data_IF_077834031000
#
_entry.id   IF_077834031000
#
_cell.length_a   1.000
_cell.length_b   1.000
_cell.length_c   1.000
_cell.angle_alpha   90.00
_cell.angle_beta   90.00
_cell.angle_gamma   90.00
#
_symmetry.space_group_name_H-M   'P 1'
#
loop_
_entity.id
_entity.type
_entity.pdbx_description
1 polymer ?
#
# COMPACT_ATOMS: atom_id res chain seq x y z
N UNK A 1 13.97 -59.40 -45.16
CA UNK A 1 14.46 -58.43 -44.83
C UNK A 1 14.50 -57.02 -45.16
N UNK A 2 13.63 -56.15 -44.90
CA UNK A 2 13.34 -54.63 -45.14
C UNK A 2 12.06 -53.84 -44.95
N UNK A 3 11.43 -54.17 -43.38
CA UNK A 3 10.07 -52.90 -42.82
C UNK A 3 10.47 -52.91 -41.58
N UNK A 4 11.59 -52.50 -41.00
CA UNK A 4 11.26 -52.34 -39.46
C UNK A 4 12.00 -50.66 -39.37
N UNK A 5 12.51 -49.76 -40.60
CA UNK A 5 12.59 -48.16 -39.87
C UNK A 5 12.05 -47.14 -40.66
N UNK A 6 11.04 -47.42 -40.49
CA UNK A 6 9.71 -46.08 -41.26
C UNK A 6 9.18 -45.85 -40.35
N UNK A 7 8.82 -46.83 -39.04
CA UNK A 7 7.88 -46.51 -37.98
C UNK A 7 8.49 -45.49 -36.91
N UNK A 8 9.64 -45.80 -36.60
CA UNK A 8 10.47 -44.48 -35.40
C UNK A 8 10.16 -43.77 -35.72
N UNK A 9 10.33 -42.99 -36.90
CA UNK A 9 10.60 -41.24 -37.46
C UNK A 9 9.11 -40.83 -37.69
N UNK A 10 8.07 -41.54 -37.38
CA UNK A 10 7.25 -40.90 -37.99
C UNK A 10 6.22 -40.47 -35.90
N UNK A 11 6.70 -41.34 -35.25
CA UNK A 11 6.59 -41.35 -33.80
C UNK A 11 7.61 -40.00 -33.15
N UNK A 12 8.53 -39.54 -33.50
CA UNK A 12 9.74 -38.84 -32.35
C UNK A 12 9.14 -37.08 -33.12
N UNK A 13 8.57 -37.38 -34.69
CA UNK A 13 7.83 -35.73 -35.19
C UNK A 13 6.42 -35.41 -34.42
N UNK A 14 5.86 -36.55 -33.80
CA UNK A 14 4.17 -36.54 -33.61
C UNK A 14 4.68 -36.33 -32.25
N UNK A 15 5.52 -36.54 -31.43
CA UNK A 15 5.96 -35.88 -30.34
C UNK A 15 6.28 -34.33 -29.86
N UNK A 16 7.65 -34.23 -30.64
CA UNK A 16 7.65 -33.13 -30.70
C UNK A 16 6.62 -31.79 -31.46
N UNK A 17 5.79 -31.87 -32.43
CA UNK A 17 5.13 -31.37 -32.61
C UNK A 17 3.88 -31.08 -31.69
N UNK A 18 3.96 -32.08 -30.71
CA UNK A 18 2.82 -31.83 -29.84
C UNK A 18 3.28 -31.25 -28.34
N UNK A 19 4.88 -31.68 -28.25
CA UNK A 19 5.09 -30.73 -27.36
C UNK A 19 5.44 -29.49 -27.62
N UNK A 20 5.88 -28.97 -28.68
CA UNK A 20 5.78 -27.37 -29.45
C UNK A 20 3.71 -26.84 -29.75
N UNK A 21 3.42 -27.55 -29.47
CA UNK A 21 1.86 -26.82 -29.05
C UNK A 21 1.53 -26.92 -28.07
N UNK A 22 1.95 -27.39 -27.53
CA UNK A 22 1.43 -27.36 -25.99
C UNK A 22 2.67 -26.72 -24.80
N UNK A 23 3.79 -26.11 -25.23
CA UNK A 23 4.70 -25.12 -25.25
C UNK A 23 4.62 -24.30 -25.88
N UNK A 24 3.37 -23.44 -26.94
CA UNK A 24 3.01 -22.73 -27.42
C UNK A 24 1.33 -22.14 -26.72
N UNK A 25 1.14 -23.28 -25.96
CA UNK A 25 -0.63 -23.08 -25.25
C UNK A 25 -0.29 -22.67 -23.95
N UNK A 26 1.10 -23.36 -23.18
CA UNK A 26 1.26 -22.97 -21.41
C UNK A 26 2.63 -21.95 -21.79
N UNK A 27 2.38 -20.75 -22.45
CA UNK A 27 2.72 -19.43 -22.17
C UNK A 27 2.20 -19.11 -21.33
N UNK A 28 2.83 -19.12 -19.84
CA UNK A 28 2.49 -18.09 -18.95
C UNK A 28 2.52 -16.83 -19.50
N UNK A 29 1.28 -15.90 -18.90
CA UNK A 29 1.33 -14.46 -19.30
C UNK A 29 1.86 -13.92 -18.00
N UNK A 30 3.18 -13.48 -18.50
CA UNK A 30 3.97 -12.97 -17.68
C UNK A 30 3.59 -11.82 -17.33
N UNK A 31 3.34 -11.73 -16.05
CA UNK A 31 2.91 -10.39 -15.56
C UNK A 31 3.94 -9.61 -15.94
N UNK A 32 4.31 -8.50 -16.94
CA UNK A 32 4.82 -7.88 -17.52
C UNK A 32 5.23 -6.68 -15.91
N UNK A 33 6.52 -6.96 -15.58
CA UNK A 33 7.10 -6.28 -14.26
C UNK A 33 7.36 -4.99 -15.58
N UNK A 34 7.02 -4.15 -15.35
CA UNK A 34 7.18 -2.70 -15.89
C UNK A 34 8.43 -2.23 -16.17
N UNK A 35 9.42 -3.44 -16.69
CA UNK A 35 11.01 -2.93 -17.23
C UNK A 35 10.94 -1.71 -17.40
N UNK A 36 11.50 -0.52 -16.39
CA UNK A 36 11.97 0.44 -16.41
C UNK A 36 12.91 0.36 -17.41
N UNK A 37 12.67 0.90 -18.81
CA UNK A 37 13.58 0.47 -20.19
C UNK A 37 14.63 1.78 -19.38
N UNK A 38 15.72 1.50 -19.49
CA UNK A 38 17.07 1.71 -18.96
C UNK A 38 17.50 2.66 -19.93
N UNK A 39 16.72 4.13 -20.48
CA UNK A 39 16.96 5.14 -20.24
C UNK A 39 17.01 6.45 -19.01
N UNK A 40 18.11 7.17 -18.57
CA UNK A 40 18.01 7.96 -17.17
C UNK A 40 16.95 8.99 -17.61
N UNK A 41 16.19 9.04 -17.61
CA UNK A 41 14.90 9.80 -18.00
C UNK A 41 15.21 11.28 -16.70
N UNK A 42 15.92 12.25 -17.39
CA UNK A 42 15.86 13.27 -16.07
C UNK A 42 14.80 14.22 -15.44
N UNK A 43 14.83 14.35 -13.66
CA UNK A 43 13.85 14.83 -12.97
C UNK A 43 13.83 16.06 -13.54
N UNK A 44 13.07 17.09 -14.04
CA UNK A 44 12.78 18.50 -14.64
C UNK A 44 12.50 18.89 -13.43
N UNK A 45 12.03 18.80 -12.16
CA UNK A 45 11.71 19.39 -10.59
C UNK A 45 10.40 20.06 -10.93
N UNK A 46 9.89 20.28 -9.76
CA UNK A 46 8.71 20.97 -9.46
C UNK A 46 8.59 22.47 -10.55
N UNK A 47 9.45 23.17 -10.28
CA UNK A 47 9.05 24.54 -11.30
C UNK A 47 9.23 24.35 -12.80
N UNK A 48 9.25 23.38 -13.47
CA UNK A 48 9.38 22.57 -14.86
C UNK A 48 7.65 22.39 -15.28
N UNK A 49 6.99 21.91 -13.97
CA UNK A 49 5.30 21.89 -13.97
C UNK A 49 4.23 22.87 -13.56
N UNK A 50 4.75 24.04 -12.53
CA UNK A 50 4.54 25.07 -12.23
C UNK A 50 4.12 26.32 -12.74
N UNK A 51 4.13 26.48 -14.28
CA UNK A 51 4.01 27.35 -15.07
C UNK A 51 2.31 27.83 -14.77
N UNK A 52 2.22 29.21 -15.03
CA UNK A 52 0.50 29.90 -14.82
C UNK A 52 -0.37 28.84 -15.96
N UNK A 53 0.22 28.85 -16.96
CA UNK A 53 -0.64 28.22 -18.28
C UNK A 53 -0.33 26.70 -18.27
N UNK A 54 0.33 25.95 -16.89
CA UNK A 54 0.52 24.36 -16.44
C UNK A 54 -0.38 24.17 -15.36
N UNK A 55 0.46 23.69 -14.63
CA UNK A 55 -0.20 23.26 -12.98
C UNK A 55 -0.24 24.24 -11.84
N UNK A 56 0.42 25.54 -11.80
CA UNK A 56 0.76 26.48 -11.59
C UNK A 56 -0.23 27.41 -11.23
N UNK A 57 -1.40 27.52 -11.97
CA UNK A 57 -2.24 28.85 -12.23
C UNK A 57 -3.03 29.06 -10.19
N UNK A 58 -3.43 30.01 -9.90
CA UNK A 58 -4.03 30.61 -8.64
C UNK A 58 -5.24 30.69 -8.48
N UNK A 59 -6.04 30.43 -9.14
CA UNK A 59 -7.52 29.57 -9.66
C UNK A 59 -7.67 28.44 -10.22
N UNK A 60 -8.90 27.73 -10.14
CA UNK A 60 -8.85 26.36 -11.04
C UNK A 60 -9.84 27.36 -12.31
N UNK A 61 -9.36 26.66 -13.06
CA UNK A 61 -10.52 27.43 -14.47
C UNK A 61 -10.17 26.74 -16.00
N UNK A 62 -9.27 25.53 -15.70
CA UNK A 62 -9.16 24.44 -17.01
C UNK A 62 -10.79 23.94 -17.11
N UNK A 63 -11.10 23.83 -18.31
CA UNK A 63 -12.57 23.12 -18.38
C UNK A 63 -12.27 21.67 -18.54
N UNK A 64 -10.92 20.89 -18.54
CA UNK A 64 -10.22 19.72 -19.27
C UNK A 64 -9.03 19.61 -17.61
N UNK A 65 -8.28 20.04 -17.10
CA UNK A 65 -7.36 20.09 -16.21
C UNK A 65 -8.15 21.27 -15.55
N UNK A 66 -7.36 21.22 -14.32
CA UNK A 66 -7.75 22.23 -12.98
C UNK A 66 -6.97 23.69 -13.01
N UNK A 67 -5.36 23.05 -13.49
CA UNK A 67 -4.28 23.94 -13.78
C UNK A 67 -3.60 24.56 -12.54
N UNK A 68 -4.56 24.25 -11.13
CA UNK A 68 -3.96 24.75 -9.93
C UNK A 68 -3.59 23.54 -9.00
N UNK A 69 -3.23 22.39 -9.28
CA UNK A 69 -2.78 21.34 -8.82
C UNK A 69 -1.74 21.59 -8.03
N UNK A 70 -0.55 22.89 -8.56
CA UNK A 70 0.69 23.05 -7.65
C UNK A 70 -0.03 23.65 -6.70
N UNK A 71 -1.16 24.65 -6.10
CA UNK A 71 -1.46 25.07 -5.11
C UNK A 71 -2.51 24.54 -4.30
N UNK A 72 -2.53 23.37 -4.49
CA UNK A 72 -3.05 21.78 -3.74
C UNK A 72 -2.04 21.36 -3.07
N UNK A 73 -1.09 20.88 -3.73
CA UNK A 73 0.46 20.14 -3.58
C UNK A 73 0.46 20.97 -2.20
N UNK A 74 0.96 22.59 -2.09
CA UNK A 74 1.78 23.54 -1.58
C UNK A 74 0.36 23.62 -0.45
N UNK A 75 -0.26 23.41 -0.17
CA UNK A 75 -1.37 23.89 0.68
C UNK A 75 -1.04 23.33 2.07
N UNK A 76 -0.23 24.14 3.17
CA UNK A 76 -0.15 23.75 4.29
C UNK A 76 -1.12 23.40 5.33
N UNK A 77 -2.24 24.15 5.29
CA UNK A 77 -3.53 23.69 5.79
C UNK A 77 -4.19 22.43 5.33
N UNK A 78 -4.21 21.69 4.57
CA UNK A 78 -4.58 20.41 3.77
C UNK A 78 -3.55 19.61 4.03
N UNK A 79 -4.32 17.81 4.46
CA UNK A 79 -3.57 17.05 3.93
C UNK A 79 -2.58 16.81 2.95
N UNK A 80 -3.01 17.13 1.46
CA UNK A 80 -2.73 17.24 0.60
C UNK A 80 -1.41 17.97 0.56
N UNK A 81 -1.17 18.93 0.93
CA UNK A 81 0.14 19.56 0.87
C UNK A 81 1.44 18.64 1.94
N UNK A 82 0.79 18.05 2.45
CA UNK A 82 1.88 17.09 3.32
C UNK A 82 3.54 16.45 2.82
N UNK A 83 3.30 16.17 0.89
CA UNK A 83 4.33 16.07 0.51
C UNK A 83 5.21 16.85 0.37
N UNK A 84 4.94 18.24 -0.54
CA UNK A 84 5.39 19.02 -0.12
C UNK A 84 6.46 19.95 0.87
N UNK A 85 5.88 19.55 1.90
CA UNK A 85 6.55 19.59 3.46
C UNK A 85 7.22 18.83 3.96
N UNK A 86 7.09 17.56 3.31
CA UNK A 86 8.37 16.16 3.59
C UNK A 86 9.67 17.01 3.82
N UNK A 87 10.18 17.66 2.96
CA UNK A 87 11.45 17.94 3.31
C UNK A 87 11.58 18.79 4.56
N UNK A 88 11.00 20.05 4.72
CA UNK A 88 11.20 21.26 5.99
C UNK A 88 11.14 20.49 7.14
N UNK A 89 10.34 19.12 7.18
CA UNK A 89 9.82 18.45 8.34
C UNK A 89 11.04 18.02 9.11
N UNK A 90 12.17 18.03 8.03
CA UNK A 90 13.64 17.49 8.54
C UNK A 90 14.57 18.35 9.37
N UNK A 91 14.01 19.66 9.40
CA UNK A 91 14.81 20.41 10.09
C UNK A 91 13.76 21.05 11.42
N UNK A 92 12.95 20.23 11.58
CA UNK A 92 12.12 20.41 13.22
C UNK A 92 12.75 19.46 13.85
N UNK A 93 12.90 20.58 15.47
CA UNK A 93 13.42 19.46 16.60
C UNK A 93 13.03 18.47 16.50
N UNK A 94 12.21 17.46 16.59
CA UNK A 94 12.21 16.22 16.56
C UNK A 94 12.71 15.74 15.72
N UNK A 95 13.26 16.00 14.52
CA UNK A 95 13.97 15.61 13.09
C UNK A 95 15.43 15.83 13.59
N UNK A 96 15.60 16.62 14.21
CA UNK A 96 17.18 16.72 14.70
C UNK A 96 17.65 15.74 15.82
N UNK A 97 16.52 15.45 16.96
CA UNK A 97 16.68 14.66 18.01
C UNK A 97 16.58 13.01 17.39
N UNK A 98 16.08 13.20 16.40
CA UNK A 98 16.32 11.51 15.64
C UNK A 98 17.34 11.87 15.25
N UNK A 99 18.15 12.34 14.53
CA UNK A 99 18.98 12.63 13.72
C UNK A 99 20.28 12.10 15.07
N UNK A 100 20.34 13.19 15.79
CA UNK A 100 21.05 13.07 16.71
C UNK A 100 20.96 11.62 17.57
N UNK A 101 20.27 11.29 17.97
CA UNK A 101 19.95 9.81 18.51
C UNK A 101 20.49 8.19 17.32
N UNK A 102 20.55 8.33 16.36
CA UNK A 102 20.71 7.69 15.14
C UNK A 102 22.46 8.09 14.87
N UNK A 103 23.12 9.06 15.23
CA UNK A 103 24.67 9.72 15.00
C UNK A 103 24.85 10.02 13.59
N UNK A 104 24.03 10.49 12.62
CA UNK A 104 23.45 10.46 11.38
C UNK A 104 23.87 12.23 10.63
N UNK A 105 24.04 13.13 11.92
CA UNK A 105 24.99 14.63 11.45
C UNK A 105 23.20 15.39 10.65
N UNK A 106 22.76 16.34 9.85
CA UNK A 106 21.91 16.84 9.39
C UNK A 106 21.09 15.96 8.91
N UNK A 107 19.59 15.64 9.42
CA UNK A 107 18.52 14.84 9.14
C UNK A 107 18.35 15.04 7.09
N UNK A 108 17.98 16.66 7.01
CA UNK A 108 17.78 17.42 6.18
C UNK A 108 18.86 16.76 4.81
N UNK A 109 20.15 16.62 5.09
CA UNK A 109 20.69 15.59 3.93
C UNK A 109 21.19 14.30 4.48
N UNK A 110 20.81 14.18 5.06
CA UNK A 110 20.68 12.22 5.36
C UNK A 110 20.39 11.46 4.00
N UNK A 111 21.13 10.56 3.33
CA UNK A 111 20.30 9.97 2.18
C UNK A 111 19.06 8.81 3.19
N UNK A 112 19.23 8.30 4.58
CA UNK A 112 18.28 7.52 5.21
C UNK A 112 17.33 8.00 4.92
N UNK A 113 17.25 9.55 5.26
CA UNK A 113 16.06 10.67 5.23
C UNK A 113 15.39 10.75 4.06
N UNK A 114 16.19 11.15 3.01
CA UNK A 114 15.91 11.91 1.70
C UNK A 114 15.41 11.14 1.11
N UNK A 115 15.42 9.40 1.22
CA UNK A 115 14.66 8.48 0.37
C UNK A 115 13.59 8.48 0.33
N UNK A 116 12.89 9.06 1.64
CA UNK A 116 11.45 9.17 1.94
C UNK A 116 10.88 10.54 1.86
N UNK A 117 11.97 11.94 2.46
CA UNK A 117 11.53 12.92 2.40
C UNK A 117 11.71 13.98 1.42
N UNK A 118 12.58 13.63 0.20
CA UNK A 118 12.05 13.94 -0.92
C UNK A 118 11.61 13.26 -2.47
N UNK A 119 11.80 13.59 -3.49
CA UNK A 119 11.58 13.11 -4.17
C UNK A 119 13.38 12.08 -4.89
N UNK A 120 13.34 10.77 -4.57
CA UNK A 120 14.52 9.92 -5.05
C UNK A 120 15.06 10.25 -5.98
N UNK A 121 16.05 10.92 -6.49
CA UNK A 121 16.91 11.24 -7.79
C UNK A 121 18.78 10.98 -7.16
N UNK A 122 19.15 10.39 -8.34
CA UNK A 122 20.82 9.95 -8.61
C UNK A 122 21.39 11.45 -8.48
N UNK A 123 22.32 11.58 -8.38
CA UNK A 123 22.75 13.11 -8.80
C UNK A 123 22.76 13.26 -10.66
N UNK A 124 23.11 12.12 -10.93
CA UNK A 124 23.30 12.69 -12.99
C UNK A 124 21.88 12.61 -13.20
N UNK A 125 20.68 11.93 -12.64
CA UNK A 125 19.69 11.82 -13.07
C UNK A 125 18.64 13.29 -12.76
N UNK A 126 19.36 14.42 -11.76
CA UNK A 126 18.52 15.85 -11.90
C UNK A 126 19.04 16.68 -12.93
N UNK A 127 17.75 17.02 -13.27
CA UNK A 127 17.69 18.53 -14.23
C UNK A 127 18.15 19.68 -13.47
N UNK A 128 17.93 20.75 -14.37
CA UNK A 128 18.65 22.14 -13.61
C UNK A 128 18.04 22.79 -12.89
N UNK A 129 16.33 22.29 -12.98
CA UNK A 129 15.25 22.51 -12.22
C UNK A 129 15.05 22.16 -10.98
N UNK A 130 16.14 21.03 -10.62
CA UNK A 130 15.22 20.24 -9.51
C UNK A 130 15.92 20.32 -8.07
N UNK A 131 15.32 20.58 -7.32
CA UNK A 131 15.62 20.89 -5.89
C UNK A 131 15.19 19.79 -4.95
N UNK A 132 16.09 19.39 -4.19
CA UNK A 132 15.75 18.33 -2.63
C UNK A 132 14.64 19.21 -2.03
N UNK A 133 14.76 20.54 -1.62
CA UNK A 133 13.97 21.19 -1.05
C UNK A 133 12.51 21.25 -1.34
N UNK A 134 12.36 20.52 -2.66
CA UNK A 134 10.51 20.28 -2.90
C UNK A 134 9.72 19.41 -2.09
N UNK A 135 11.15 18.70 -1.60
CA UNK A 135 10.08 17.53 -0.85
C UNK A 135 9.57 16.43 -2.02
N UNK A 136 8.55 15.90 -1.61
CA UNK A 136 8.08 14.84 -2.58
C UNK A 136 7.53 14.95 -3.58
N UNK A 137 8.16 15.74 -4.77
CA UNK A 137 7.66 16.11 -5.92
C UNK A 137 6.47 15.74 -6.52
N UNK A 138 6.50 16.08 -8.38
CA UNK A 138 5.31 15.54 -9.08
C UNK A 138 5.87 14.49 -9.33
N UNK A 139 6.90 14.53 -9.80
CA UNK A 139 7.83 13.34 -10.55
C UNK A 139 7.96 12.35 -9.63
N UNK A 140 7.82 12.60 -8.32
CA UNK A 140 7.47 11.29 -7.57
C UNK A 140 6.53 10.06 -7.62
N UNK A 141 5.57 10.72 -7.75
CA UNK A 141 4.49 9.79 -8.19
C UNK A 141 4.16 9.81 -9.83
N UNK A 142 4.21 10.86 -10.37
CA UNK A 142 4.21 10.60 -11.95
C UNK A 142 5.50 10.32 -12.72
N UNK A 143 6.33 10.09 -12.26
CA UNK A 143 7.82 9.32 -12.87
C UNK A 143 8.47 10.32 -13.85
N UNK A 144 9.46 10.52 -13.53
CA UNK A 144 10.71 10.78 -14.51
C UNK A 144 10.01 11.78 -15.89
N UNK A 145 10.18 12.97 -15.51
CA UNK A 145 8.97 13.67 -16.50
C UNK A 145 10.00 14.15 -17.66
N UNK A 146 11.28 13.99 -17.85
CA UNK A 146 12.10 14.87 -19.04
C UNK A 146 12.29 13.65 -20.29
N UNK A 147 11.79 12.25 -20.08
CA UNK A 147 11.47 11.27 -21.58
C UNK A 147 9.70 12.02 -21.83
N UNK A 148 8.86 12.38 -21.01
CA UNK A 148 7.40 12.24 -21.51
C UNK A 148 7.10 14.04 -21.53
N UNK A 149 7.70 15.19 -20.66
CA UNK A 149 6.59 16.59 -20.45
C UNK A 149 6.71 17.15 -22.26
N UNK A 150 7.44 16.49 -22.82
CA UNK A 150 7.37 17.38 -24.49
C UNK A 150 6.19 17.09 -25.29
N UNK A 151 6.17 15.61 -25.29
CA UNK A 151 4.66 14.98 -25.58
C UNK A 151 3.64 15.41 -24.83
N UNK A 152 3.55 15.71 -23.64
CA UNK A 152 2.42 15.56 -22.32
C UNK A 152 1.57 16.86 -22.45
N UNK A 153 2.59 18.07 -23.58
CA UNK A 153 1.71 19.06 -23.99
C UNK A 153 1.60 19.66 -25.48
N UNK A 154 2.23 18.89 -26.26
CA UNK A 154 2.34 18.94 -27.83
C UNK A 154 0.87 18.42 -28.26
N UNK A 155 0.67 19.10 -29.42
CA UNK A 155 -0.12 19.01 -30.22
C UNK A 155 -0.60 17.65 -29.95
N UNK A 156 -1.96 16.63 -30.53
CA UNK A 156 -1.76 15.16 -30.69
C UNK A 156 -1.17 14.26 -29.67
N UNK A 157 -0.58 14.82 -28.05
CA UNK A 157 0.07 14.31 -27.49
C UNK A 157 -1.14 13.66 -26.50
N UNK A 158 -1.17 11.81 -26.24
CA UNK A 158 -2.14 11.20 -25.47
C UNK A 158 -1.36 10.32 -24.15
N UNK A 159 -2.38 10.13 -23.61
CA UNK A 159 -1.66 9.95 -21.80
C UNK A 159 -1.12 8.86 -22.29
N UNK A 160 -1.45 7.61 -23.22
CA UNK A 160 -0.51 6.51 -23.93
C UNK A 160 0.58 6.61 -24.46
N UNK A 161 0.97 7.63 -24.91
CA UNK A 161 2.37 8.32 -25.65
C UNK A 161 2.97 8.47 -24.33
N UNK A 162 2.69 9.19 -23.36
CA UNK A 162 3.67 9.77 -21.83
C UNK A 162 3.96 8.77 -21.32
N UNK A 163 2.37 7.52 -21.37
CA UNK A 163 2.91 6.54 -20.44
C UNK A 163 3.91 5.10 -21.11
N UNK A 164 4.29 5.21 -22.47
CA UNK A 164 4.87 4.65 -23.18
C UNK A 164 6.80 5.26 -23.05
N UNK A 165 6.34 6.60 -22.70
CA UNK A 165 8.06 7.29 -22.22
C UNK A 165 8.51 7.51 -20.70
N UNK A 166 7.49 6.77 -20.05
CA UNK A 166 7.86 6.59 -18.58
C UNK A 166 6.65 7.17 -17.78
N UNK A 167 6.22 8.04 -18.07
CA UNK A 167 5.18 8.33 -17.40
C UNK A 167 4.04 7.54 -16.37
N UNK A 168 4.12 7.27 -15.37
CA UNK A 168 3.22 6.32 -14.40
C UNK A 168 1.92 6.41 -14.30
N UNK A 169 1.22 5.16 -14.78
CA UNK A 169 -0.30 5.26 -14.89
C UNK A 169 -0.87 5.32 -13.44
N UNK A 170 -1.29 6.10 -12.49
CA UNK A 170 -1.89 6.39 -11.54
C UNK A 170 -2.91 5.92 -11.38
N UNK A 171 -3.91 5.85 -12.58
CA UNK A 171 -5.42 5.71 -12.64
C UNK A 171 -5.58 3.78 -12.57
N UNK A 172 -4.57 3.35 -12.46
CA UNK A 172 -4.43 2.15 -12.16
C UNK A 172 -3.83 2.02 -10.47
N UNK A 173 -4.62 1.06 -10.14
CA UNK A 173 -4.46 1.10 -8.32
C UNK A 173 -3.01 0.64 -8.01
N UNK A 174 -2.61 -0.72 -9.64
CA UNK A 174 -1.23 -1.27 -8.32
C UNK A 174 -0.21 -0.29 -9.09
N UNK A 175 0.15 0.51 -10.23
CA UNK A 175 0.97 1.81 -10.43
C UNK A 175 1.19 2.49 -9.32
N UNK A 176 0.05 3.03 -8.91
CA UNK A 176 -0.53 3.64 -7.52
C UNK A 176 0.05 3.19 -6.62
N UNK A 177 -0.64 2.17 -6.06
CA UNK A 177 0.07 1.50 -4.83
C UNK A 177 1.72 1.25 -5.24
N UNK A 178 2.04 1.17 -5.61
CA UNK A 178 3.82 0.77 -6.08
C UNK A 178 4.67 2.18 -5.26
N UNK A 179 4.14 3.63 -6.38
CA UNK A 179 4.37 4.71 -6.09
C UNK A 179 4.61 5.02 -4.64
N UNK A 180 3.53 4.66 -4.13
CA UNK A 180 2.76 5.17 -2.65
C UNK A 180 4.00 4.24 -1.76
N UNK A 181 3.71 2.72 -1.81
CA UNK A 181 4.39 2.51 -0.96
C UNK A 181 6.03 2.09 -1.17
N UNK A 182 6.59 2.81 -1.50
CA UNK A 182 8.04 2.68 -2.00
C UNK A 182 8.56 3.78 -0.76
N UNK A 183 8.05 4.72 -0.29
CA UNK A 183 8.21 5.45 0.81
C UNK A 183 7.32 5.46 2.16
N UNK A 184 5.87 4.43 2.17
CA UNK A 184 5.03 4.60 3.34
C UNK A 184 5.33 2.81 3.82
N UNK A 185 5.81 2.43 3.05
CA UNK A 185 6.15 0.63 3.57
C UNK A 185 7.91 0.69 3.57
N UNK A 186 8.56 0.96 2.46
CA UNK A 186 9.91 0.86 2.10
C UNK A 186 9.96 0.08 0.54
N UNK A 187 11.26 -0.07 0.09
CA UNK A 187 11.65 -0.85 -0.58
C UNK A 187 13.16 -1.11 -0.77
N UNK A 188 13.76 -1.87 -1.59
CA UNK A 188 15.16 -2.61 -1.35
C UNK A 188 16.14 -1.03 -1.50
N UNK A 189 15.68 0.05 -2.28
CA UNK A 189 16.34 1.06 -2.16
C UNK A 189 16.98 2.06 -1.26
N UNK A 190 18.10 2.42 -1.35
CA UNK A 190 19.00 2.84 -0.32
C UNK A 190 18.24 3.96 0.46
N UNK A 191 18.11 3.77 2.00
CA UNK A 191 16.66 5.14 2.11
C UNK A 191 15.54 4.99 2.19
N UNK A 192 15.32 4.12 1.76
CA UNK A 192 13.66 3.78 1.79
C UNK A 192 13.19 2.27 2.42
N UNK A 193 14.12 2.34 3.82
CA UNK A 193 13.05 1.83 4.38
C UNK A 193 13.30 2.27 6.29
N UNK A 194 12.34 2.50 6.94
CA UNK A 194 12.30 2.24 8.30
C UNK A 194 12.47 1.54 9.01
N UNK A 195 13.41 0.98 9.57
CA UNK A 195 13.75 -0.29 10.36
C UNK A 195 13.32 0.00 12.31
N UNK A 196 13.49 -0.90 12.76
CA UNK A 196 12.96 -0.34 14.06
C UNK A 196 14.20 0.05 15.22
N UNK A 197 15.33 0.33 14.07
CA UNK A 197 16.14 1.84 14.90
C UNK A 197 16.04 2.64 14.73
N UNK A 198 15.50 3.23 13.31
CA UNK A 198 14.88 4.40 12.84
C UNK A 198 14.00 4.69 13.62
N UNK A 199 12.57 3.77 14.13
CA UNK A 199 11.40 4.28 15.02
C UNK A 199 11.86 3.99 16.31
N UNK A 200 12.95 3.35 17.00
CA UNK A 200 13.06 3.75 18.68
C UNK A 200 13.98 5.07 18.43
N UNK A 201 14.85 5.75 17.47
CA UNK A 201 14.79 6.89 17.65
C UNK A 201 13.51 8.31 17.71
N UNK A 202 12.39 7.39 17.54
CA UNK A 202 11.34 8.78 17.48
C UNK A 202 10.69 9.10 16.38
N UNK A 203 10.93 8.39 14.99
CA UNK A 203 10.41 8.28 13.95
C UNK A 203 9.00 7.26 14.14
N UNK A 204 8.12 7.93 13.40
CA UNK A 204 6.98 7.00 13.85
C UNK A 204 7.02 5.83 12.90
N UNK A 205 6.04 4.92 13.20
CA UNK A 205 5.28 4.01 12.03
C UNK A 205 4.31 4.63 11.60
N UNK A 206 4.28 4.83 9.95
CA UNK A 206 2.91 5.18 9.08
C UNK A 206 2.36 4.17 8.76
N UNK A 207 0.54 4.00 9.62
CA UNK A 207 -0.30 2.49 8.73
C UNK A 207 -0.58 3.09 7.66
N UNK A 208 -0.85 2.63 6.37
CA UNK A 208 -1.14 3.40 5.28
C UNK A 208 -2.58 2.52 4.38
N UNK A 209 -3.42 2.76 3.77
CA UNK A 209 -4.67 2.80 3.36
C UNK A 209 -3.94 2.49 1.91
N UNK A 210 -4.34 2.52 0.64
CA UNK A 210 -4.05 3.07 -0.57
C UNK A 210 -5.36 4.24 -0.95
N UNK A 211 -6.66 3.62 -0.74
CA UNK A 211 -7.65 4.91 -0.95
C UNK A 211 -7.95 6.05 -0.24
N UNK A 212 -7.71 5.95 1.08
CA UNK A 212 -7.36 6.43 2.24
C UNK A 212 -6.86 7.96 2.12
N UNK A 213 -5.59 7.47 1.82
CA UNK A 213 -4.05 7.96 1.28
C UNK A 213 -3.93 9.09 0.24
N UNK A 214 -4.62 8.23 -0.99
CA UNK A 214 -5.22 8.95 -2.13
C UNK A 214 -6.55 10.07 -2.12
N UNK A 215 -7.06 10.03 -1.04
CA UNK A 215 -8.45 10.91 -0.78
C UNK A 215 -7.66 12.08 -0.10
N UNK A 216 -7.06 12.02 0.68
CA UNK A 216 -5.84 13.10 1.68
C UNK A 216 -4.97 13.52 0.60
N UNK A 217 -4.32 12.70 -0.54
CA UNK A 217 -3.43 13.30 -1.21
C UNK A 217 -4.12 13.86 -2.39
N UNK A 218 -5.14 14.37 -2.37
CA UNK A 218 -6.39 14.76 -3.46
C UNK A 218 -5.96 15.91 -3.97
N UNK A 219 -5.17 16.09 -5.60
CA UNK A 219 -4.91 17.47 -5.68
C UNK A 219 -5.30 17.61 -7.18
N UNK A 220 -6.01 16.67 -7.65
CA UNK A 220 -6.83 16.21 -9.12
C UNK A 220 -8.34 16.42 -8.72
N UNK A 221 -8.94 16.29 -9.73
CA UNK A 221 -10.52 17.00 -9.69
C UNK A 221 -10.82 15.19 -10.33
N UNK A 222 -11.67 14.45 -9.99
CA UNK A 222 -12.00 13.44 -10.52
C UNK A 222 -13.70 13.44 -11.48
N UNK A 223 -13.63 14.16 -11.91
CA UNK A 223 -15.13 15.13 -12.63
C UNK A 223 -15.57 13.86 -14.08
N UNK A 224 -16.38 14.68 -14.32
CA UNK A 224 -17.27 14.35 -15.79
C UNK A 224 -16.00 13.48 -16.85
N UNK A 225 -14.95 14.92 -17.03
CA UNK A 225 -14.07 14.51 -18.02
C UNK A 225 -13.12 13.95 -17.50
N UNK A 226 -12.94 13.64 -16.39
CA UNK A 226 -11.73 12.60 -15.57
C UNK A 226 -12.34 11.26 -15.92
N UNK A 227 -13.33 11.07 -15.74
CA UNK A 227 -14.44 9.68 -15.70
C UNK A 227 -14.10 9.24 -16.85
N UNK A 228 -14.49 10.30 -17.82
CA UNK A 228 -14.58 9.51 -19.58
C UNK A 228 -13.18 9.29 -20.06
N UNK A 229 -12.27 10.20 -19.38
CA UNK A 229 -10.90 9.66 -20.23
C UNK A 229 -10.02 8.71 -19.52
N UNK A 230 -10.11 8.23 -18.16
CA UNK A 230 -9.51 7.68 -17.82
C UNK A 230 -10.51 6.41 -16.71
N UNK A 231 -11.61 6.64 -16.57
CA UNK A 231 -12.73 5.69 -15.91
C UNK A 231 -12.75 5.98 -14.74
N UNK A 232 -13.97 5.94 -13.84
CA UNK A 232 -14.02 5.93 -12.21
C UNK A 232 -13.47 5.69 -11.29
N UNK A 233 -13.02 5.96 -10.73
CA UNK A 233 -11.57 5.32 -9.67
C UNK A 233 -13.10 4.63 -8.58
N UNK A 234 -12.85 3.12 -8.64
CA UNK A 234 -13.39 2.30 -7.52
C UNK A 234 -13.02 2.32 -6.48
N UNK A 235 -13.57 3.11 -5.37
CA UNK A 235 -12.38 3.21 -3.92
C UNK A 235 -12.51 1.75 -3.40
N UNK A 236 -13.72 0.66 -3.65
CA UNK A 236 -13.47 -0.65 -2.96
C UNK A 236 -12.58 -1.34 -3.54
N UNK A 237 -12.36 -1.21 -4.95
CA UNK A 237 -11.29 -1.74 -5.91
C UNK A 237 -9.90 -1.46 -5.05
N UNK A 238 -9.57 -0.09 -5.72
CA UNK A 238 -8.76 0.68 -4.92
C UNK A 238 -8.02 0.12 -3.43
N UNK A 239 -8.80 -0.17 -2.27
CA UNK A 239 -8.87 -0.38 -0.96
C UNK A 239 -7.88 -1.76 -1.14
N UNK A 240 -8.80 -3.00 -1.81
CA UNK A 240 -8.60 -4.24 -2.15
C UNK A 240 -7.39 -4.53 -2.55
N UNK A 241 -6.83 -3.43 -3.56
CA UNK A 241 -5.64 -3.88 -4.52
C UNK A 241 -4.52 -3.20 -3.37
N UNK A 242 -4.92 -2.07 -2.96
CA UNK A 242 -3.65 -1.39 -2.25
C UNK A 242 -3.81 -2.65 -0.55
N UNK A 243 -4.47 -2.92 -0.28
CA UNK A 243 -3.77 -4.26 0.75
C UNK A 243 -3.39 -5.54 0.17
N UNK A 244 -3.63 -5.58 -0.77
CA UNK A 244 -2.83 -6.87 -1.57
C UNK A 244 -1.48 -6.84 -1.89
N UNK A 245 -1.10 -5.45 -2.57
CA UNK A 245 -0.12 -4.85 -2.70
C UNK A 245 0.85 -4.51 -1.83
N UNK A 246 0.12 -3.81 -0.61
CA UNK A 246 1.20 -3.90 0.64
C UNK A 246 1.44 -5.03 1.67
N UNK A 247 0.59 -6.31 1.47
CA UNK A 247 1.14 -7.47 1.38
C UNK A 247 2.21 -7.93 1.11
N UNK A 248 2.51 -7.76 -0.65
CA UNK A 248 3.39 -8.92 -1.06
C UNK A 248 4.23 -7.41 -0.97
N UNK A 249 4.56 -6.26 -0.82
CA UNK A 249 5.58 -5.31 -0.39
C UNK A 249 6.02 -5.62 0.76
N UNK A 250 5.16 -5.89 1.92
CA UNK A 250 6.16 -6.32 3.08
C UNK A 250 6.67 -7.87 3.36
N UNK A 251 6.33 -8.81 2.48
CA UNK A 251 6.58 -9.77 2.34
C UNK A 251 8.03 -9.87 1.34
N UNK A 252 7.95 -8.90 0.38
CA UNK A 252 9.11 -8.73 -0.41
C UNK A 252 10.70 -7.61 0.74
N UNK A 253 9.79 -7.10 1.39
CA UNK A 253 11.01 -6.89 2.40
C UNK A 253 11.51 -7.96 3.27
N UNK A 254 10.57 -8.58 3.67
CA UNK A 254 11.11 -9.62 4.60
C UNK A 254 11.93 -10.39 4.28
N UNK A 255 11.20 -10.65 2.94
CA UNK A 255 12.66 -11.96 2.01
C UNK A 255 13.90 -11.28 1.91
N UNK A 256 13.97 -10.09 1.53
CA UNK A 256 15.21 -9.19 1.18
C UNK A 256 16.49 -8.55 2.62
N UNK A 257 17.09 -8.53 2.23
CA UNK A 257 18.14 -8.07 2.99
C UNK A 257 17.62 -7.47 3.91
N UNK A 258 16.58 -6.42 3.79
CA UNK A 258 15.59 -5.81 4.81
C UNK A 258 15.16 -6.55 6.12
N UNK A 259 15.06 -7.53 5.97
CA UNK A 259 14.08 -8.63 6.74
C UNK A 259 15.36 -9.31 7.89
N UNK A 260 16.27 -8.71 7.25
CA UNK A 260 17.19 -9.17 8.46
C UNK A 260 18.75 -8.53 9.30
N UNK A 261 18.28 -6.99 8.77
CA UNK A 261 19.12 -6.05 9.13
C UNK A 261 19.24 -6.15 10.79
N UNK A 262 20.29 -6.58 11.31
CA UNK A 262 20.51 -6.76 12.71
C UNK A 262 19.92 -8.02 13.59
N UNK A 263 18.62 -8.52 13.44
CA UNK A 263 18.27 -9.54 13.86
C UNK A 263 17.01 -10.05 12.28
N UNK A 264 16.98 -11.59 12.63
CA UNK A 264 15.65 -11.86 11.70
C UNK A 264 14.56 -12.79 12.42
N UNK A 265 13.34 -12.46 12.27
CA UNK A 265 13.00 -11.49 11.73
C UNK A 265 13.55 -9.97 12.03
N UNK A 266 13.58 -9.04 11.31
CA UNK A 266 13.87 -7.44 11.95
C UNK A 266 12.71 -7.12 12.55
N UNK A 267 12.73 -5.96 13.63
CA UNK A 267 11.68 -6.18 14.91
C UNK A 267 10.65 -5.39 13.56
N UNK A 268 10.41 -4.36 12.97
CA UNK A 268 9.42 -3.35 12.11
C UNK A 268 8.52 -4.68 11.48
N UNK A 269 8.62 -5.89 11.42
CA UNK A 269 7.64 -7.00 10.88
C UNK A 269 6.95 -7.64 12.06
N UNK A 270 7.23 -7.29 13.31
CA UNK A 270 6.22 -7.29 14.05
C UNK A 270 5.30 -6.50 14.65
N UNK A 271 3.93 -7.12 15.12
CA UNK A 271 3.03 -6.25 15.56
C UNK A 271 3.53 -5.61 17.15
N UNK A 272 3.39 -3.89 16.79
CA UNK A 272 4.14 -3.06 18.07
C UNK A 272 3.90 -3.28 19.46
N UNK A 273 2.03 -3.62 19.65
CA UNK A 273 1.60 -3.95 20.83
C UNK A 273 2.31 -5.04 21.56
N UNK A 274 2.73 -6.35 20.71
CA UNK A 274 3.53 -7.35 21.60
C UNK A 274 4.63 -7.07 22.27
N UNK A 275 5.12 -6.06 21.80
CA UNK A 275 6.31 -5.72 22.94
C UNK A 275 6.09 -4.19 23.89
N UNK A 276 5.00 -3.44 23.26
CA UNK A 276 5.32 -1.85 23.59
C UNK A 276 3.79 -2.22 24.10
N UNK A 277 3.45 -2.61 25.40
CA UNK A 277 2.26 -3.22 26.17
C UNK A 277 2.59 -3.00 27.65
N UNK A 278 1.50 -2.65 28.02
CA UNK A 278 1.53 -3.12 29.91
C UNK A 278 1.82 -4.29 30.19
N UNK A 279 2.81 -4.60 31.44
CA UNK A 279 2.91 -5.82 31.60
C UNK A 279 2.73 -5.37 32.81
N UNK A 280 1.88 -6.30 34.14
CA UNK A 280 1.66 -6.47 35.58
C UNK A 280 1.54 -7.41 35.98
N UNK A 281 2.45 -7.49 37.59
CA UNK A 281 2.64 -8.87 37.91
C UNK A 281 1.53 -8.88 38.82
N UNK A 282 0.37 -8.06 39.27
CA UNK A 282 -1.19 -8.21 39.55
C UNK A 282 -1.48 -9.32 39.03
N UNK A 283 -2.40 -10.59 40.16
CA UNK A 283 -2.92 -11.49 39.46
C UNK A 283 -4.48 -10.90 39.23
N UNK A 284 -4.98 -9.65 39.46
CA UNK A 284 -6.08 -9.37 38.64
C UNK A 284 -5.73 -8.99 37.13
N UNK A 285 -5.03 -8.81 37.36
CA UNK A 285 -4.09 -8.59 35.45
C UNK A 285 -4.39 -9.62 34.47
N UNK A 286 -5.91 -9.06 34.14
CA UNK A 286 -6.63 -9.83 32.69
C UNK A 286 -5.55 -9.11 31.28
N UNK A 287 -5.27 -10.02 30.74
CA UNK A 287 -4.70 -9.83 28.95
C UNK A 287 -5.60 -9.55 28.27
N UNK A 288 -5.50 -8.27 27.33
CA UNK A 288 -6.68 -7.52 27.01
C UNK A 288 -6.59 -8.50 25.66
N UNK A 289 -6.05 -9.96 25.76
CA UNK A 289 -6.11 -10.72 24.36
C UNK A 289 -6.33 -11.93 24.58
N UNK A 290 -6.45 -13.02 23.57
CA UNK A 290 -6.98 -14.69 23.20
C UNK A 290 -6.35 -14.98 22.54
N UNK A 291 -5.91 -16.29 22.27
CA UNK A 291 -5.08 -17.22 21.51
C UNK A 291 -6.07 -16.73 19.86
N UNK A 292 -5.31 -16.55 18.84
CA UNK A 292 -6.19 -16.75 17.85
C UNK A 292 -6.01 -18.49 16.74
N UNK A 293 -6.26 -19.34 16.61
CA UNK A 293 -6.32 -20.38 15.88
C UNK A 293 -5.58 -20.46 14.42
N UNK A 294 -6.32 -19.18 14.03
CA UNK A 294 -6.01 -18.88 12.82
C UNK A 294 -4.53 -18.27 12.18
N UNK A 295 -3.95 -17.90 13.44
CA UNK A 295 -2.63 -17.09 13.80
C UNK A 295 -1.70 -18.24 14.50
N UNK A 296 -1.40 -18.95 14.31
CA UNK A 296 -0.51 -20.54 14.96
C UNK A 296 0.60 -19.60 15.51
N UNK A 297 0.75 -18.93 16.36
CA UNK A 297 1.82 -17.84 16.79
C UNK A 297 2.31 -19.09 18.47
N UNK A 298 3.64 -19.17 18.31
CA UNK A 298 4.46 -20.19 19.40
C UNK A 298 4.22 -19.07 21.06
N UNK A 299 4.35 -19.67 21.58
CA UNK A 299 4.47 -19.04 22.99
C UNK A 299 5.87 -18.03 23.45
N UNK A 300 5.58 -16.84 23.63
CA UNK A 300 7.10 -16.41 23.80
C UNK A 300 7.32 -15.75 22.14
N UNK A 301 6.98 -15.87 20.90
CA UNK A 301 7.08 -15.20 19.91
C UNK A 301 5.98 -13.85 19.86
N UNK A 302 6.61 -13.00 19.36
CA UNK A 302 5.96 -11.90 18.54
C UNK A 302 5.04 -11.91 18.25
N UNK A 303 3.92 -11.46 17.90
CA UNK A 303 2.98 -11.40 16.81
C UNK A 303 3.66 -11.07 15.52
N UNK A 304 3.02 -11.72 14.37
CA UNK A 304 4.06 -11.01 13.19
C UNK A 304 2.72 -9.96 12.91
N UNK A 305 3.30 -9.13 12.19
CA UNK A 305 2.40 -7.79 11.84
C UNK A 305 1.20 -8.34 10.36
N UNK A 306 0.17 -8.95 10.29
CA UNK A 306 -0.34 -8.87 9.68
C UNK A 306 -1.39 -8.46 9.26
N UNK A 307 -1.34 -7.40 9.53
CA UNK A 307 -2.47 -6.46 9.31
C UNK A 307 -3.41 -6.10 7.74
N UNK A 308 -2.49 -6.46 6.80
CA UNK A 308 -2.92 -6.96 5.18
C UNK A 308 -3.78 -7.96 4.75
N UNK A 309 -3.22 -8.92 6.04
CA UNK A 309 -3.64 -10.50 5.91
C UNK A 309 -4.83 -11.12 5.98
N UNK A 310 -5.50 -9.97 7.32
CA UNK A 310 -6.45 -9.93 8.14
C UNK A 310 -7.28 -8.94 6.70
N UNK A 311 -6.94 -7.78 6.17
CA UNK A 311 -8.31 -7.37 5.19
C UNK A 311 -8.31 -8.32 4.45
N UNK A 312 -7.15 -8.85 3.46
CA UNK A 312 -7.15 -9.56 2.69
C UNK A 312 -8.41 -10.44 2.26
N UNK A 313 -8.43 -11.26 3.57
CA UNK A 313 -8.69 -12.75 4.32
C UNK A 313 -10.29 -12.68 4.25
N UNK A 314 -10.92 -11.03 4.81
CA UNK A 314 -12.12 -10.70 4.39
C UNK A 314 -12.60 -10.59 3.00
N UNK A 315 -11.90 -9.50 2.62
CA UNK A 315 -12.17 -9.04 0.97
C UNK A 315 -12.09 -10.72 0.26
N UNK A 316 -11.44 -11.59 0.35
CA UNK A 316 -10.88 -12.62 -0.42
C UNK A 316 -12.20 -13.63 -0.62
N UNK A 317 -13.09 -13.79 1.10
CA UNK A 317 -13.67 -14.70 0.81
C UNK A 317 -15.35 -14.29 0.37
N UNK A 318 -15.62 -12.62 0.20
CA UNK A 318 -16.32 -12.38 -0.33
C UNK A 318 -16.34 -11.57 -1.95
N UNK A 319 -15.18 -11.52 -2.52
CA UNK A 319 -15.08 -10.99 -3.65
C UNK A 319 -13.83 -11.66 -4.84
N UNK A 320 -13.59 -12.91 -4.05
CA UNK A 320 -12.58 -13.83 -4.82
C UNK A 320 -12.65 -15.09 -3.97
N UNK A 321 -13.85 -15.81 -4.04
CA UNK A 321 -14.23 -17.15 -3.04
C UNK A 321 -13.57 -18.44 -3.51
N UNK A 322 -12.88 -17.93 -5.06
CA UNK A 322 -12.18 -19.37 -5.38
C UNK A 322 -10.68 -19.07 -4.89
N UNK A 323 -9.90 -18.01 -4.90
CA UNK A 323 -8.76 -18.14 -4.18
C UNK A 323 -8.47 -17.89 -2.24
N UNK A 324 -9.61 -17.39 -1.97
CA UNK A 324 -9.71 -17.03 -0.51
C UNK A 324 -9.09 -18.90 0.35
N UNK A 325 -9.54 -19.67 -0.07
CA UNK A 325 -9.50 -20.62 0.98
C UNK A 325 -7.55 -21.04 0.63
N UNK A 326 -6.91 -20.73 -0.47
CA UNK A 326 -5.65 -21.01 -0.31
C UNK A 326 -4.85 -19.88 0.24
N UNK A 327 -5.44 -18.81 -0.04
CA UNK A 327 -4.84 -17.64 0.83
C UNK A 327 -4.84 -17.66 2.23
N UNK A 328 -6.33 -18.16 2.75
CA UNK A 328 -6.16 -18.53 4.43
C UNK A 328 -5.04 -19.63 4.76
N UNK A 329 -4.82 -21.01 4.00
CA UNK A 329 -3.88 -21.90 4.43
C UNK A 329 -2.26 -21.29 4.17
N UNK A 330 -1.93 -20.14 3.16
CA UNK A 330 -0.97 -20.22 2.41
C UNK A 330 -0.28 -19.19 4.25
N UNK A 331 -1.32 -18.09 4.71
CA UNK A 331 -1.62 -17.31 5.90
C UNK A 331 -0.89 -18.14 6.68
N UNK A 332 -2.08 -19.01 7.42
CA UNK A 332 -1.49 -20.05 8.24
C UNK A 332 -0.23 -20.79 8.18
N UNK A 333 0.09 -21.23 7.11
CA UNK A 333 1.83 -21.99 6.73
C UNK A 333 2.99 -20.89 6.85
N UNK A 334 2.51 -19.31 6.84
CA UNK A 334 4.00 -18.43 6.82
C UNK A 334 3.95 -18.34 8.25
N UNK A 335 3.05 -17.94 8.88
CA UNK A 335 2.76 -18.00 10.74
C UNK A 335 3.65 -19.47 11.17
N UNK A 336 3.47 -20.57 11.09
CA UNK A 336 3.47 -21.96 11.39
C UNK A 336 5.64 -21.81 11.06
N UNK A 337 5.54 -21.60 10.21
CA UNK A 337 7.24 -21.20 9.32
C UNK A 337 7.70 -20.49 10.03
N UNK A 338 7.49 -19.16 10.49
CA UNK A 338 7.88 -18.70 11.13
C UNK A 338 8.75 -18.89 12.67
N UNK A 339 7.90 -20.15 13.19
CA UNK A 339 8.86 -20.94 14.70
C UNK A 339 9.59 -21.60 13.97
N UNK A 340 9.69 -21.78 13.28
CA UNK A 340 10.93 -23.12 12.44
C UNK A 340 12.28 -22.40 12.16
N UNK A 341 12.21 -22.21 11.53
CA UNK A 341 13.59 -21.13 10.80
C UNK A 341 13.46 -20.38 9.43
N UNK A 342 14.78 -19.37 9.25
CA UNK A 342 14.76 -18.70 8.70
C UNK A 342 14.08 -19.12 6.88
N UNK A 343 14.78 -20.26 6.71
CA UNK A 343 14.40 -20.48 5.81
C UNK A 343 13.05 -21.47 5.32
N UNK A 344 12.41 -21.91 5.66
CA UNK A 344 11.05 -22.25 5.98
C UNK A 344 10.03 -20.54 5.92
N UNK A 345 10.54 -20.16 6.84
CA UNK A 345 9.92 -18.88 6.95
C UNK A 345 9.87 -17.72 5.34
N UNK A 346 11.20 -17.63 4.78
CA UNK A 346 11.38 -17.24 3.32
C UNK A 346 10.94 -17.69 2.38
N UNK A 347 10.46 -18.87 2.28
CA UNK A 347 9.91 -19.91 1.08
C UNK A 347 7.92 -19.76 1.60
N UNK A 348 7.78 -19.74 2.57
CA UNK A 348 6.18 -19.50 3.15
C UNK A 348 5.90 -18.05 2.54
N UNK A 349 6.91 -17.35 2.79
CA UNK A 349 6.60 -16.01 2.54
C UNK A 349 6.25 -15.60 1.20
N UNK A 350 7.23 -16.52 0.19
CA UNK A 350 7.10 -16.64 -1.00
C UNK A 350 6.04 -16.95 -2.03
N UNK A 351 5.49 -17.73 -1.45
CA UNK A 351 4.14 -18.82 -1.39
C UNK A 351 2.71 -17.46 -1.94
N UNK A 352 2.80 -17.12 -0.46
CA UNK A 352 1.91 -16.02 0.32
C UNK A 352 1.95 -14.93 -0.62
N UNK A 353 3.46 -14.31 -1.29
CA UNK A 353 3.29 -13.32 -1.93
C UNK A 353 2.08 -13.46 -3.47
N UNK A 354 2.61 -14.93 -4.00
CA UNK A 354 1.51 -15.61 -4.88
C UNK A 354 0.82 -15.17 -5.17
N UNK A 355 0.10 -15.41 -3.90
CA UNK A 355 -1.54 -15.22 -3.45
C UNK A 355 -1.97 -13.82 -3.18
N UNK A 356 -1.03 -13.45 -2.83
CA UNK A 356 -1.14 -11.50 -2.97
C UNK A 356 -1.60 -11.02 -3.94
N UNK A 357 -1.02 -11.46 -4.97
CA UNK A 357 -0.55 -10.71 -5.92
C UNK A 357 -2.40 -11.12 -7.51
N UNK A 358 -2.13 -12.47 -7.26
CA UNK A 358 -3.54 -13.37 -7.54
C UNK A 358 -5.01 -12.65 -7.18
N UNK A 359 -4.87 -12.25 -5.76
CA UNK A 359 -5.97 -11.64 -5.48
C UNK A 359 -6.40 -9.75 -5.48
N UNK A 360 -4.91 -9.23 -6.23
CA UNK A 360 -4.91 -7.96 -6.49
C UNK A 360 -5.32 -8.12 -8.07
N UNK A 361 -5.38 -9.18 -8.91
CA UNK A 361 -6.02 -9.40 -10.26
C UNK A 361 -7.26 -10.02 -10.17
N UNK A 362 -7.69 -10.33 -9.15
CA UNK A 362 -9.27 -10.74 -8.78
C UNK A 362 -10.20 -9.81 -8.47
N UNK A 363 -9.48 -8.60 -8.15
CA UNK A 363 -10.22 -7.22 -7.08
C UNK A 363 -10.72 -6.26 -8.71
N UNK A 364 -9.81 -6.66 -9.31
CA UNK A 364 -9.67 -5.82 -10.70
C UNK A 364 -11.29 -5.87 -11.52
N UNK A 365 -12.43 -7.04 -10.90
CA UNK A 365 -13.65 -7.34 -11.74
C UNK A 365 -14.62 -6.46 -11.06
N UNK A 366 -14.25 -5.58 -10.02
CA UNK A 366 -14.85 -4.72 -9.20
C UNK A 366 -15.35 -5.47 -7.72
N UNK A 367 -16.28 -4.99 -6.74
CA UNK A 367 -17.06 -4.96 -6.05
C UNK A 367 -18.40 -4.42 -5.87
N UNK A 368 -19.45 -5.27 -5.51
CA UNK A 368 -20.77 -5.00 -5.45
C UNK A 368 -20.97 -4.36 -4.10
N UNK A 369 -22.11 -3.61 -3.98
CA UNK A 369 -22.56 -2.99 -2.62
C UNK A 369 -23.00 -3.50 -1.47
N UNK A 370 -23.65 -4.82 -1.90
CA UNK A 370 -23.94 -5.76 -0.92
C UNK A 370 -22.73 -6.98 -0.70
N UNK A 371 -21.75 -6.65 -1.16
CA UNK A 371 -20.35 -7.55 -1.06
C UNK A 371 -19.53 -6.28 -0.31
N UNK A 372 -19.35 -4.82 -0.35
CA UNK A 372 -18.68 -4.09 0.48
C UNK A 372 -19.12 -3.87 1.58
N UNK A 373 -20.79 -4.16 2.02
CA UNK A 373 -21.16 -4.36 3.31
C UNK A 373 -21.06 -5.77 3.88
N UNK A 374 -20.57 -6.74 3.40
CA UNK A 374 -20.36 -8.20 3.79
C UNK A 374 -19.11 -8.08 4.30
N UNK A 375 -18.09 -7.25 3.30
CA UNK A 375 -16.60 -7.25 3.62
C UNK A 375 -16.17 -6.49 4.90
N UNK A 376 -17.28 -5.27 5.32
CA UNK A 376 -17.07 -4.60 6.40
C UNK A 376 -17.64 -4.88 7.69
N UNK A 377 -18.89 -6.04 7.59
CA UNK A 377 -19.33 -6.85 8.87
C UNK A 377 -18.28 -7.67 9.27
N UNK A 378 -17.97 -8.13 7.90
CA UNK A 378 -16.51 -9.19 8.41
C UNK A 378 -15.07 -8.63 8.86
N UNK A 379 -14.76 -7.82 8.62
CA UNK A 379 -14.08 -7.06 9.10
C UNK A 379 -14.02 -6.28 10.94
N UNK A 380 -15.35 -5.63 10.85
CA UNK A 380 -15.88 -5.15 12.06
C UNK A 380 -15.96 -6.51 13.12
N UNK A 381 -17.06 -7.49 12.84
CA UNK A 381 -17.25 -8.68 13.39
C UNK A 381 -15.84 -9.32 14.36
N UNK A 382 -14.36 -9.12 13.23
CA UNK A 382 -13.12 -10.30 13.57
C UNK A 382 -12.68 -8.96 14.21
N UNK A 383 -13.14 -7.77 13.87
CA UNK A 383 -12.31 -6.83 14.90
C UNK A 383 -12.88 -6.50 16.06
N UNK A 384 -13.86 -6.65 16.90
CA UNK A 384 -14.38 -6.73 17.85
C UNK A 384 -13.92 -8.05 18.88
N UNK A 385 -13.99 -9.09 18.11
CA UNK A 385 -13.60 -10.05 19.04
C UNK A 385 -11.98 -9.88 20.02
N UNK A 386 -12.16 -10.17 20.81
CA UNK A 386 -10.70 -10.44 21.89
C UNK A 386 -9.40 -11.11 21.20
N UNK A 387 -9.99 -12.15 20.16
CA UNK A 387 -9.16 -12.90 19.44
C UNK A 387 -8.07 -12.06 18.55
N UNK A 388 -8.48 -11.00 18.29
CA UNK A 388 -8.15 -10.47 17.11
C UNK A 388 -7.70 -9.03 17.87
N UNK A 389 -6.39 -9.18 18.41
CA UNK A 389 -5.96 -7.93 19.53
C UNK A 389 -4.35 -8.05 19.22
N UNK A 390 -4.19 -7.04 18.01
CA UNK A 390 -2.99 -6.56 17.51
C UNK A 390 -3.01 -5.38 17.27
N UNK A 391 -2.15 -4.28 17.97
CA UNK A 391 -2.23 -3.29 17.18
C UNK A 391 -2.62 -2.61 15.99
N UNK A 392 -1.56 -3.33 15.14
CA UNK A 392 -1.44 -2.53 13.52
C UNK A 392 -3.02 -3.52 13.07
N UNK A 393 -3.52 -3.94 12.91
CA UNK A 393 -4.23 -4.89 12.78
C UNK A 393 -6.04 -3.89 12.88
N UNK A 394 -5.54 -3.96 14.49
CA UNK A 394 -6.99 -2.78 14.79
C UNK A 394 -6.62 -1.57 13.91
N UNK A 395 -5.57 -1.05 14.05
CA UNK A 395 -5.56 0.47 13.62
C UNK A 395 -6.12 0.16 11.45
N UNK A 396 -5.70 -0.92 10.98
CA UNK A 396 -6.10 -1.17 9.40
C UNK A 396 -8.25 -1.68 9.38
N UNK A 397 -8.46 -1.93 10.66
CA UNK A 397 -9.78 -2.73 10.64
C UNK A 397 -10.66 -1.35 10.61
N UNK A 398 -10.21 0.03 11.54
CA UNK A 398 -10.74 1.05 11.76
C UNK A 398 -10.78 1.63 10.60
N UNK A 399 -9.74 1.95 9.59
CA UNK A 399 -9.55 2.54 8.08
C UNK A 399 -10.12 1.72 7.19
N UNK A 400 -10.04 0.71 7.37
CA UNK A 400 -11.02 -0.30 6.13
C UNK A 400 -12.15 -0.02 6.43
N UNK A 401 -12.88 0.22 7.72
CA UNK A 401 -14.35 0.13 7.92
C UNK A 401 -14.90 1.85 7.37
N UNK A 402 -13.88 3.19 8.08
CA UNK A 402 -14.00 4.29 6.95
C UNK A 402 -14.36 4.17 5.81
N UNK A 403 -13.02 3.93 4.63
CA UNK A 403 -12.67 4.07 3.74
C UNK A 403 -13.85 3.40 2.86
N UNK A 404 -14.50 1.97 3.09
CA UNK A 404 -15.21 1.39 2.38
C UNK A 404 -16.67 2.12 2.93
N UNK A 405 -16.97 2.58 4.08
CA UNK A 405 -18.41 3.43 4.31
C UNK A 405 -17.98 4.82 3.37
N UNK A 406 -16.84 5.73 3.24
CA UNK A 406 -16.78 6.88 2.50
C UNK A 406 -16.73 5.98 0.83
N UNK A 407 -16.67 4.71 0.34
CA UNK A 407 -16.84 4.23 -0.51
C UNK A 407 -18.06 4.64 -1.63
N UNK A 408 -19.33 3.83 -0.35
CA UNK A 408 -20.72 3.66 -0.77
C UNK A 408 -21.32 4.87 -0.73
N UNK A 409 -20.64 6.15 0.10
CA UNK A 409 -21.05 7.58 -0.08
C UNK A 409 -20.82 7.89 -1.08
N UNK A 410 -19.47 7.71 -1.61
CA UNK A 410 -18.90 8.43 -2.76
C UNK A 410 -19.58 8.17 -4.53
N UNK A 411 -20.18 6.88 -4.00
CA UNK A 411 -20.41 6.04 -5.46
C UNK A 411 -22.51 6.32 -4.95
N UNK A 412 -22.66 7.14 -3.68
CA UNK A 412 -24.08 7.39 -3.94
C UNK A 412 -25.07 6.48 -3.37
N UNK A 413 -24.74 4.91 -2.70
CA UNK A 413 -25.16 4.40 -2.45
C UNK A 413 -25.74 4.16 -1.05
N UNK A 414 -24.84 5.18 -0.17
CA UNK A 414 -25.30 5.83 1.17
C UNK A 414 -25.49 7.19 1.12
N UNK A 415 -26.51 7.87 2.31
CA UNK A 415 -26.63 8.69 2.46
C UNK A 415 -25.46 9.47 3.03
N UNK A 416 -25.12 11.05 2.61
CA UNK A 416 -24.14 11.18 3.45
C UNK A 416 -23.88 11.51 4.68
N UNK A 417 -25.88 11.75 5.22
CA UNK A 417 -26.28 12.48 6.54
C UNK A 417 -26.11 10.77 7.31
N UNK A 418 -26.41 10.15 6.83
CA UNK A 418 -26.37 8.91 7.80
C UNK A 418 -25.09 8.03 7.83
N UNK A 419 -24.02 8.28 7.46
CA UNK A 419 -22.55 7.84 7.48
C UNK A 419 -22.10 9.44 8.57
N UNK A 420 -22.56 10.24 8.64
CA UNK A 420 -22.17 11.47 9.18
C UNK A 420 -22.59 11.47 10.78
N UNK A 421 -23.41 10.45 11.03
CA UNK A 421 -24.37 10.26 11.97
C UNK A 421 -23.53 8.51 13.00
N UNK A 422 -22.45 8.13 11.59
CA UNK A 422 -21.56 7.70 12.58
C UNK A 422 -20.01 7.46 12.60
N UNK A 423 -20.03 8.92 12.13
CA UNK A 423 -18.84 9.35 12.02
C UNK A 423 -17.93 9.75 13.78
N UNK A 424 -18.68 9.94 14.53
CA UNK A 424 -18.55 10.35 16.47
C UNK A 424 -17.59 8.49 16.67
N UNK A 425 -18.28 7.51 16.21
CA UNK A 425 -17.71 6.16 17.01
C UNK A 425 -16.26 5.85 15.89
N UNK A 426 -16.73 5.98 14.75
CA UNK A 426 -15.20 5.88 13.58
C UNK A 426 -14.10 6.53 14.53
N UNK A 427 -14.66 8.04 14.95
CA UNK A 427 -13.01 8.69 15.52
C UNK A 427 -13.23 8.35 16.73
N UNK A 428 -13.75 7.60 17.33
CA UNK A 428 -13.17 6.94 18.66
C UNK A 428 -12.76 5.92 18.91
N UNK A 429 -13.01 5.17 17.87
CA UNK A 429 -12.28 4.50 17.59
C UNK A 429 -10.38 4.05 16.97
N UNK A 430 -10.67 5.48 16.06
CA UNK A 430 -9.20 5.90 15.51
C UNK A 430 -8.22 6.51 17.05
N UNK A 431 -9.23 7.02 17.61
CA UNK A 431 -8.50 7.61 19.48
C UNK A 431 -8.25 6.33 19.64
N UNK A 432 -8.65 5.43 19.95
CA UNK A 432 -8.20 4.41 20.61
C UNK A 432 -6.82 3.73 20.25
N UNK A 433 -6.29 3.68 19.24
CA UNK A 433 -5.25 3.34 18.13
C UNK A 433 -4.85 4.51 17.86
N UNK A 434 -4.34 5.24 18.31
CA UNK A 434 -3.51 6.43 18.20
C UNK A 434 -2.15 5.99 18.51
N UNK A 435 -1.85 5.78 19.20
CA UNK A 435 -0.86 5.48 19.58
C UNK A 435 -0.31 4.12 20.06
N UNK A 436 0.79 3.06 19.92
CA UNK A 436 1.08 1.51 19.97
C UNK A 436 1.36 1.54 21.47
N UNK A 437 2.26 2.52 22.48
CA UNK A 437 2.00 2.73 23.80
C UNK A 437 0.63 2.72 24.18
N UNK A 438 -0.25 3.66 23.97
CA UNK A 438 -1.31 4.00 24.56
C UNK A 438 -2.40 3.60 24.32
N UNK A 439 -2.35 2.10 23.39
CA UNK A 439 -3.77 1.49 22.58
C UNK A 439 -4.95 1.11 23.48
N UNK A 440 -5.61 1.21 23.22
CA UNK A 440 -6.93 1.36 23.87
C UNK A 440 -7.82 0.04 23.70
N UNK A 441 -7.63 -1.26 23.65
CA UNK A 441 -8.39 -2.63 22.60
C UNK A 441 -9.83 -2.56 23.05
N UNK A 442 -9.94 -2.12 24.50
CA UNK A 442 -11.51 -2.41 24.77
C UNK A 442 -12.37 -1.02 24.73
N UNK A 443 -11.92 0.33 24.22
CA UNK A 443 -12.31 1.27 23.81
C UNK A 443 -12.54 0.95 22.08
N UNK A 444 -11.34 0.70 21.62
CA UNK A 444 -11.50 -0.02 20.08
C UNK A 444 -12.71 -0.69 19.82
N UNK A 445 -12.93 -1.75 20.73
CA UNK A 445 -13.72 -3.01 20.21
C UNK A 445 -15.22 -2.47 20.24
N UNK A 446 -15.20 -1.57 21.23
CA UNK A 446 -16.75 -0.35 22.00
C UNK A 446 -17.10 0.16 20.86
N UNK A 447 -16.41 1.06 20.36
CA UNK A 447 -16.58 2.32 19.44
C UNK A 447 -16.83 1.30 18.26
N UNK A 448 -15.96 0.78 17.59
CA UNK A 448 -15.67 -0.12 16.03
C UNK A 448 -17.27 -0.78 16.20
N UNK A 449 -17.54 -1.28 17.57
CA UNK A 449 -18.92 -2.10 17.49
C UNK A 449 -20.12 -1.39 16.98
N UNK A 450 -19.91 -0.39 17.47
CA UNK A 450 -21.55 0.61 17.81
C UNK A 450 -21.01 0.86 16.15
N UNK A 451 -20.05 1.35 16.03
CA UNK A 451 -20.10 1.94 14.00
C UNK A 451 -20.54 0.90 12.87
N UNK A 452 -20.30 -0.50 13.46
CA UNK A 452 -20.78 -1.75 12.68
C UNK A 452 -22.17 -2.08 12.54
N UNK A 453 -22.69 -1.94 14.04
CA UNK A 453 -24.36 -1.94 14.29
C UNK A 453 -25.15 -0.89 13.39
N UNK A 454 -24.19 0.57 13.51
CA UNK A 454 -25.41 1.14 12.70
C UNK A 454 -24.97 1.49 11.15
N UNK A 455 -23.67 0.82 10.91
CA UNK A 455 -23.70 0.97 9.55
C UNK A 455 -24.50 -0.42 8.54
N UNK A 456 -24.75 -1.39 9.32
CA UNK A 456 -25.16 -2.73 9.04
C UNK A 456 -27.04 -2.22 8.83
N UNK A 457 -27.62 -1.31 9.42
CA UNK A 457 -28.68 -0.66 9.05
C UNK A 457 -29.16 -0.08 8.29
N UNK A 458 -27.27 0.83 7.38
CA UNK A 458 -27.65 0.88 6.20
C UNK A 458 -27.62 0.26 4.99
N UNK A 459 -27.54 -1.04 5.04
CA UNK A 459 -27.70 -2.10 4.09
C UNK A 459 -29.26 -2.57 3.70
#
# INVERSE_FOLDING_TARGET
>A
MGRSRNLAIGSAAGLLLVALFFWLLVRPTGAEAVSQSGGTSSLVGVASCAGSTCHGRSEANGKIVRQDELMSWQNEASPSGAHSRAWRVLKEPRSRAIAARLGIGEAASAPMCLGCHATPAPAAARGPRFLTSDGVGCEACHGAAGGWLASHYAVGGTHASNVSRGMVPLENPRARASACLDCHFGSADPGQFVNHRIMAAGHPRISFELDLFSTLQRHHDEDGDYAQRKGRTNNVQMWAIGQAMALDRSLSLFTSARGGEGIFPEFYFFDCHTCHRRISDDPRFEPDSEGNPGRPIPTGMPAYNDENMIMLSAAARVAAPALAQRFDRESRAFHAALAKDRASAVGAAAALRESARALAGAFSGGVSRDQTFTIIDTIAGNAVSPRFTDYSGSVQAVMAVDTLLSALVNSKQVGSGAAESIRADINLAYRAVRDPNAYQPRDFRASLGRAAAAIRKLR
#
